data_IF_410763777817
#
_entry.id   IF_410763777817
#
_cell.length_a   1.000
_cell.length_b   1.000
_cell.length_c   1.000
_cell.angle_alpha   90.00
_cell.angle_beta   90.00
_cell.angle_gamma   90.00
#
_symmetry.space_group_name_H-M   'P 1'
#
loop_
_entity.id
_entity.type
_entity.pdbx_description
1 polymer ?
#
# COMPACT_ATOMS: atom_id res chain seq x y z
N UNK A 1 19.72 -21.46 38.98
CA UNK A 1 18.97 -20.51 39.15
C UNK A 1 19.29 -20.20 37.26
N UNK A 2 20.63 -20.33 36.72
CA UNK A 2 20.90 -19.49 35.71
C UNK A 2 20.26 -20.17 34.27
N UNK A 3 19.44 -21.11 34.38
CA UNK A 3 18.71 -21.50 33.32
C UNK A 3 17.21 -20.96 32.96
N UNK A 4 16.58 -20.41 34.22
CA UNK A 4 15.24 -20.20 34.17
C UNK A 4 15.54 -18.60 34.00
N UNK A 5 16.64 -17.62 33.51
CA UNK A 5 16.71 -16.39 33.14
C UNK A 5 17.34 -16.60 32.32
N UNK A 6 17.53 -17.13 31.18
CA UNK A 6 17.74 -17.23 29.83
C UNK A 6 16.59 -18.15 28.86
N UNK A 7 15.37 -18.14 29.49
CA UNK A 7 14.31 -18.41 28.53
C UNK A 7 13.43 -17.18 28.91
N UNK A 8 13.01 -16.64 29.86
CA UNK A 8 12.59 -15.02 30.13
C UNK A 8 13.25 -14.07 29.47
N UNK A 9 14.83 -13.86 28.83
CA UNK A 9 14.92 -12.95 27.85
C UNK A 9 14.63 -13.26 26.84
N UNK A 10 14.53 -14.69 25.91
CA UNK A 10 14.35 -14.59 24.67
C UNK A 10 13.00 -14.64 24.00
N UNK A 11 12.35 -14.70 25.31
CA UNK A 11 10.26 -14.91 24.69
C UNK A 11 9.66 -13.80 25.16
N UNK A 12 10.83 -12.14 25.50
CA UNK A 12 10.22 -10.54 25.35
C UNK A 12 10.45 -10.00 24.40
N UNK A 13 11.84 -9.96 24.25
CA UNK A 13 12.28 -9.20 23.03
C UNK A 13 11.96 -9.36 21.16
N UNK A 14 11.81 -10.77 21.44
CA UNK A 14 11.45 -11.37 20.22
C UNK A 14 9.73 -11.08 19.89
N UNK A 15 8.97 -11.13 20.65
CA UNK A 15 7.65 -10.61 20.77
C UNK A 15 7.53 -8.89 20.81
N UNK A 16 8.13 -8.14 21.22
CA UNK A 16 7.62 -7.03 21.38
C UNK A 16 8.66 -6.50 19.49
N UNK A 17 9.60 -6.84 19.32
CA UNK A 17 10.20 -6.56 18.03
C UNK A 17 9.18 -7.23 16.64
N UNK A 18 8.51 -8.55 17.18
CA UNK A 18 7.39 -8.75 16.30
C UNK A 18 6.36 -8.01 15.95
N UNK A 19 5.91 -7.45 16.91
CA UNK A 19 4.44 -6.83 17.21
C UNK A 19 4.96 -5.38 17.09
N UNK A 20 5.93 -4.66 16.89
CA UNK A 20 6.52 -3.65 16.21
C UNK A 20 6.45 -3.64 14.95
N UNK A 21 6.81 -4.30 14.53
CA UNK A 21 7.30 -4.97 12.74
C UNK A 21 6.12 -4.73 12.28
N UNK A 22 5.09 -5.81 12.54
CA UNK A 22 3.51 -5.46 12.33
C UNK A 22 2.98 -4.78 12.26
N UNK A 23 2.78 -3.60 13.68
CA UNK A 23 2.51 -2.34 13.56
C UNK A 23 3.11 -1.28 12.32
N UNK A 24 4.13 -1.46 12.58
CA UNK A 24 4.53 -0.76 11.21
C UNK A 24 4.71 -0.89 10.42
N UNK A 25 4.55 -1.91 9.83
CA UNK A 25 3.67 -2.81 8.42
C UNK A 25 2.04 -2.46 8.24
N UNK A 26 1.36 -2.48 9.23
CA UNK A 26 -0.24 -1.86 9.45
C UNK A 26 -0.43 -0.46 8.71
N UNK A 27 1.03 0.31 9.69
CA UNK A 27 0.49 1.92 9.46
C UNK A 27 1.12 2.09 8.14
N UNK A 28 1.95 1.12 7.29
CA UNK A 28 2.11 1.55 5.95
C UNK A 28 1.42 0.66 4.79
N UNK A 29 -0.03 0.37 5.33
CA UNK A 29 -0.63 -0.50 4.87
C UNK A 29 -0.77 0.20 3.54
N UNK A 30 -1.53 -0.45 1.91
CA UNK A 30 -1.48 0.09 1.22
C UNK A 30 -2.84 1.21 1.12
N UNK A 31 -3.70 1.08 1.36
CA UNK A 31 -4.72 1.71 1.83
C UNK A 31 -4.57 3.15 2.82
N UNK A 32 -3.60 2.88 3.81
CA UNK A 32 -3.14 4.59 3.98
C UNK A 32 -2.37 5.38 3.61
N UNK A 33 -0.83 4.97 3.08
CA UNK A 33 -0.23 5.11 1.99
C UNK A 33 -0.94 5.77 0.90
N UNK A 34 -2.49 5.76 0.03
CA UNK A 34 -2.38 5.96 -0.75
C UNK A 34 -4.13 6.71 -0.45
N UNK A 35 -4.59 6.76 0.76
CA UNK A 35 -4.89 7.56 1.37
C UNK A 35 -4.46 8.98 1.44
N UNK A 36 -2.90 8.84 2.09
CA UNK A 36 -2.31 9.70 2.13
C UNK A 36 -1.49 10.44 0.57
N UNK A 37 -1.65 10.11 -0.44
CA UNK A 37 -1.42 10.57 -1.93
C UNK A 37 -2.66 11.23 -2.60
N UNK A 38 -3.58 10.52 -2.01
CA UNK A 38 -4.81 11.00 -2.34
C UNK A 38 -5.02 12.54 -1.65
N UNK A 39 -4.97 12.36 -0.91
CA UNK A 39 -5.04 13.77 0.09
C UNK A 39 -4.07 14.92 -0.42
N UNK A 40 -2.54 14.33 -0.50
CA UNK A 40 -1.70 15.02 -1.22
C UNK A 40 -1.91 15.88 -2.22
N UNK A 41 -2.15 15.01 -3.47
CA UNK A 41 -2.13 15.19 -4.88
C UNK A 41 -3.39 16.33 -5.15
N UNK A 42 -4.73 15.87 -3.94
CA UNK A 42 -6.33 17.24 -4.36
C UNK A 42 -5.52 18.48 -3.72
N UNK A 43 -5.13 18.30 -2.41
CA UNK A 43 -3.99 19.71 -1.99
C UNK A 43 -3.55 20.33 -2.65
N UNK A 44 -2.33 19.72 -3.50
CA UNK A 44 -1.35 20.29 -4.00
C UNK A 44 -1.60 20.87 -5.47
N UNK A 45 -2.40 20.51 -6.22
CA UNK A 45 -3.57 20.69 -7.17
C UNK A 45 -4.42 21.62 -6.85
N UNK A 46 -4.67 22.21 -5.67
CA UNK A 46 -6.00 23.27 -5.13
C UNK A 46 -7.35 22.66 -5.97
N UNK A 47 -7.58 21.40 -5.48
CA UNK A 47 -8.78 20.61 -5.71
C UNK A 47 -9.37 19.73 -5.01
N UNK A 48 -9.15 20.03 -3.24
CA UNK A 48 -9.66 19.17 -2.22
C UNK A 48 -10.53 19.59 -2.26
N UNK A 49 -11.55 19.19 -3.08
CA UNK A 49 -13.04 19.20 -3.15
C UNK A 49 -13.25 18.09 -2.32
N UNK A 50 -14.72 17.59 -1.45
CA UNK A 50 -15.58 16.96 -1.04
C UNK A 50 -15.68 15.48 -1.51
N UNK A 51 -16.00 16.18 -2.91
CA UNK A 51 -16.61 14.57 -3.82
C UNK A 51 -15.55 14.14 -4.29
N UNK A 52 -14.27 14.88 -4.81
CA UNK A 52 -13.12 13.99 -5.44
C UNK A 52 -12.32 13.22 -4.39
N UNK A 53 -12.58 14.27 -2.95
CA UNK A 53 -11.91 13.68 -1.58
C UNK A 53 -12.87 12.12 -1.24
N UNK A 54 -13.76 12.07 -1.19
CA UNK A 54 -14.27 10.67 -0.89
C UNK A 54 -14.47 9.94 -2.06
N UNK A 55 -14.19 10.50 -3.11
CA UNK A 55 -14.54 9.34 -4.10
C UNK A 55 -13.30 8.73 -4.22
N UNK A 56 -11.80 10.05 -4.28
CA UNK A 56 -10.76 9.16 -4.45
C UNK A 56 -10.17 8.79 -3.37
N UNK A 57 -10.68 8.68 -2.11
CA UNK A 57 -10.12 7.77 -1.29
C UNK A 57 -10.87 6.34 -1.21
N UNK A 58 -12.69 6.20 -1.82
CA UNK A 58 -13.14 5.26 -2.15
C UNK A 58 -12.45 4.39 -3.35
N UNK A 59 -12.31 4.87 -4.43
CA UNK A 59 -11.98 3.71 -5.14
C UNK A 59 -10.12 3.63 -5.69
N UNK A 60 -9.31 4.83 -4.85
CA UNK A 60 -7.76 4.30 -5.07
C UNK A 60 -7.48 3.46 -4.04
N UNK A 61 -7.63 3.89 -2.40
CA UNK A 61 -6.89 3.11 -1.91
C UNK A 61 -8.23 1.85 -1.19
N UNK A 62 -9.14 1.67 -1.15
CA UNK A 62 -10.12 0.94 -0.88
C UNK A 62 -10.73 0.11 -1.68
N UNK A 63 -11.18 0.30 -2.87
CA UNK A 63 -11.72 -0.47 -3.86
C UNK A 63 -11.00 -1.51 -4.24
N UNK A 64 -9.32 -1.92 -4.79
CA UNK A 64 -8.80 -2.90 -4.64
C UNK A 64 -8.43 -3.50 -3.63
N UNK A 65 -8.95 -3.42 -2.27
CA UNK A 65 -8.75 -3.85 -1.50
C UNK A 65 -9.74 -4.44 -0.93
N UNK A 66 -10.84 -4.59 -1.29
CA UNK A 66 -12.62 -5.41 -0.88
C UNK A 66 -11.84 -7.03 -1.39
N UNK A 67 -11.53 -7.53 -2.49
CA UNK A 67 -11.61 -8.89 -2.55
C UNK A 67 -10.42 -9.74 -1.48
N UNK A 68 -9.45 -8.83 -1.11
CA UNK A 68 -8.54 -9.41 -0.21
C UNK A 68 -9.64 -9.49 1.37
N UNK A 69 -9.97 -8.18 1.68
CA UNK A 69 -11.20 -8.21 2.64
C UNK A 69 -11.82 -9.14 2.57
N UNK A 70 -12.62 -9.51 1.81
CA UNK A 70 -14.00 -10.83 1.53
C UNK A 70 -13.38 -11.88 1.53
N UNK A 71 -12.26 -12.29 1.29
CA UNK A 71 -11.64 -13.21 1.26
C UNK A 71 -10.80 -13.64 2.44
N UNK A 72 -10.10 -12.62 3.51
CA UNK A 72 -9.80 -13.00 4.59
C UNK A 72 -10.68 -13.12 5.76
N UNK A 73 -11.50 -12.26 5.38
CA UNK A 73 -13.18 -12.45 6.18
C UNK A 73 -13.87 -14.01 6.31
N UNK A 74 -13.67 -14.78 5.18
CA UNK A 74 -13.84 -15.81 4.75
C UNK A 74 -12.86 -17.00 5.48
N UNK A 75 -11.59 -16.34 5.77
CA UNK A 75 -10.46 -17.49 6.17
C UNK A 75 -9.75 -18.03 4.93
N UNK A 76 -9.54 -17.65 4.17
CA UNK A 76 -9.50 -18.22 2.80
C UNK A 76 -7.80 -17.24 2.64
N UNK A 77 -7.44 -16.46 3.47
CA UNK A 77 -6.26 -15.88 2.94
C UNK A 77 -5.86 -14.90 4.14
N UNK A 78 -5.00 -14.76 4.51
CA UNK A 78 -4.21 -13.34 5.72
C UNK A 78 -4.63 -12.60 5.05
N UNK A 79 -4.55 -11.40 5.48
CA UNK A 79 -4.41 -9.17 4.96
C UNK A 79 -3.13 -9.28 3.87
N UNK A 80 -2.51 -10.10 4.59
CA UNK A 80 -0.97 -9.46 3.73
C UNK A 80 -0.74 -10.32 2.36
N UNK A 81 -1.96 -11.61 2.42
CA UNK A 81 -1.57 -12.21 1.14
C UNK A 81 -0.44 -13.17 1.70
N UNK A 82 0.12 -13.54 2.44
CA UNK A 82 1.47 -14.72 2.83
C UNK A 82 2.47 -15.63 1.65
N UNK A 83 0.95 -15.97 1.36
CA UNK A 83 0.95 -17.63 0.22
C UNK A 83 1.31 -16.26 -0.59
N UNK A 84 2.69 -17.12 -1.30
CA UNK A 84 3.28 -16.33 -2.89
C UNK A 84 1.52 -16.56 -3.98
N UNK A 85 1.60 -18.20 -3.77
CA UNK A 85 1.04 -18.81 -5.38
C UNK A 85 -0.26 -18.21 -5.38
N UNK A 86 -0.92 -17.83 -4.02
CA UNK A 86 -2.41 -16.74 -3.97
C UNK A 86 -2.46 -15.36 -4.36
N UNK A 87 -1.51 -14.42 -4.28
CA UNK A 87 -1.39 -13.26 -5.00
C UNK A 87 -1.71 -13.26 -6.56
N UNK A 88 -1.95 -13.86 -7.33
CA UNK A 88 -1.94 -13.45 -8.64
C UNK A 88 -3.39 -13.58 -8.74
N UNK A 89 -4.52 -14.29 -8.17
CA UNK A 89 -5.83 -13.99 -8.50
C UNK A 89 -6.45 -12.21 -7.97
N UNK A 90 -5.09 -11.94 -6.54
CA UNK A 90 -5.84 -10.63 -5.83
C UNK A 90 -5.32 -9.38 -7.18
N UNK A 91 -4.11 -9.46 -6.90
CA UNK A 91 -3.49 -8.84 -8.42
C UNK A 91 -4.32 -8.78 -9.87
N UNK A 92 -4.69 -9.67 -10.32
CA UNK A 92 -5.51 -9.49 -11.68
C UNK A 92 -7.13 -8.88 -11.21
N UNK A 93 -7.56 -8.95 -9.55
CA UNK A 93 -8.71 -8.25 -9.49
C UNK A 93 -8.63 -6.64 -8.83
N UNK A 94 -7.28 -6.36 -8.80
CA UNK A 94 -7.08 -5.18 -8.19
C UNK A 94 -6.54 -4.11 -9.85
N UNK A 95 -5.96 -5.00 -10.70
CA UNK A 95 -5.39 -4.34 -11.73
C UNK A 95 -7.26 -4.33 -12.66
N UNK A 96 -7.99 -4.87 -12.32
CA UNK A 96 -9.52 -4.64 -13.24
C UNK A 96 -10.08 -3.42 -12.57
N UNK A 97 -10.30 -3.52 -10.76
CA UNK A 97 -10.47 -2.52 -10.22
C UNK A 97 -9.78 -1.45 -10.52
N UNK A 98 -8.57 -1.17 -10.50
CA UNK A 98 -8.25 0.24 -10.96
C UNK A 98 -8.19 0.55 -12.00
N UNK A 99 -8.24 -0.32 -13.36
CA UNK A 99 -8.67 0.21 -14.55
C UNK A 99 -9.95 0.96 -14.75
N UNK A 100 -11.08 0.25 -13.88
CA UNK A 100 -12.17 0.91 -13.63
C UNK A 100 -12.31 2.17 -13.11
N UNK A 101 -11.36 2.49 -11.81
CA UNK A 101 -11.57 3.67 -11.22
C UNK A 101 -10.40 5.08 -12.43
N UNK A 102 -9.36 4.38 -13.45
CA UNK A 102 -9.13 5.06 -14.46
C UNK A 102 -10.44 5.80 -15.44
N UNK A 103 -10.76 4.78 -15.59
CA UNK A 103 -12.47 4.98 -16.64
C UNK A 103 -13.39 6.28 -15.82
N UNK A 104 -13.30 5.84 -14.54
CA UNK A 104 -14.31 6.90 -13.95
C UNK A 104 -13.78 8.36 -13.40
N UNK A 105 -12.21 8.38 -13.47
CA UNK A 105 -11.75 9.41 -13.48
C UNK A 105 -11.60 10.28 -14.73
N UNK A 106 -10.91 9.48 -15.79
CA UNK A 106 -11.38 10.22 -16.90
C UNK A 106 -12.82 10.31 -17.52
N UNK A 107 -13.87 9.91 -17.13
CA UNK A 107 -14.73 10.19 -17.79
C UNK A 107 -15.60 11.47 -16.70
N UNK A 108 -15.35 11.59 -15.08
CA UNK A 108 -15.49 12.82 -14.65
C UNK A 108 -14.29 14.16 -14.88
N UNK A 109 -13.48 14.29 -16.00
CA UNK A 109 -12.54 15.44 -15.70
C UNK A 109 -11.77 15.42 -14.64
N UNK A 110 -11.26 14.17 -14.09
CA UNK A 110 -10.59 14.47 -12.47
C UNK A 110 -8.94 14.01 -12.68
N UNK A 111 -8.29 14.68 -13.74
CA UNK A 111 -6.90 15.04 -14.19
C UNK A 111 -6.36 14.28 -12.97
N UNK A 112 -5.74 15.43 -11.67
CA UNK A 112 -5.29 14.52 -10.69
C UNK A 112 -5.62 12.92 -10.19
N UNK A 113 -6.35 12.83 -10.22
CA UNK A 113 -6.96 11.72 -9.24
C UNK A 113 -6.86 10.38 -11.03
N UNK A 114 -6.65 10.64 -11.94
CA UNK A 114 -6.47 9.84 -13.04
C UNK A 114 -4.96 9.71 -13.14
N UNK A 115 -4.23 10.74 -13.11
CA UNK A 115 -2.58 10.80 -13.30
C UNK A 115 -2.39 9.62 -12.04
N UNK A 116 -3.04 10.09 -10.74
CA UNK A 116 -2.41 9.25 -9.51
C UNK A 116 -2.50 7.57 -9.60
N UNK A 117 -3.98 7.22 -10.23
CA UNK A 117 -4.47 5.96 -10.47
C UNK A 117 -3.68 5.33 -11.70
N UNK A 118 -3.01 5.80 -12.56
CA UNK A 118 -2.26 5.18 -13.92
C UNK A 118 -0.60 4.89 -12.88
N UNK A 119 -0.81 5.70 -12.09
CA UNK A 119 1.17 5.29 -11.22
C UNK A 119 0.83 4.37 -10.59
N UNK A 120 -0.37 4.05 -9.75
CA UNK A 120 -0.52 3.37 -8.84
C UNK A 120 -1.03 1.60 -9.99
N UNK A 121 -1.44 1.57 -11.04
CA UNK A 121 -1.47 0.57 -12.16
C UNK A 121 -1.03 0.00 -12.85
N UNK A 122 0.35 0.83 -12.78
CA UNK A 122 2.10 0.83 -13.29
C UNK A 122 2.84 -0.09 -11.72
N UNK A 123 2.77 0.29 -10.69
CA UNK A 123 3.38 -0.13 -9.68
C UNK A 123 2.91 -1.21 -9.50
N UNK A 124 1.15 -1.69 -9.52
CA UNK A 124 0.35 -2.78 -9.34
C UNK A 124 0.81 -3.78 -10.16
N UNK A 125 0.45 -3.22 -11.65
CA UNK A 125 0.95 -4.41 -12.83
C UNK A 125 2.83 -4.47 -12.74
N UNK A 126 3.72 -3.86 -12.05
CA UNK A 126 5.40 -4.17 -12.33
C UNK A 126 5.66 -5.02 -10.87
N UNK A 127 4.56 -4.71 -9.89
CA UNK A 127 4.63 -5.86 -8.51
C UNK A 127 4.00 -6.97 -8.98
N UNK A 128 2.80 -7.36 -9.66
CA UNK A 128 2.07 -8.00 -10.10
C UNK A 128 3.25 -9.23 -11.03
N UNK A 129 4.03 -8.69 -12.38
CA UNK A 129 4.66 -9.52 -12.72
C UNK A 129 6.20 -10.03 -11.94
N UNK A 130 6.30 -9.32 -10.92
CA UNK A 130 7.74 -9.67 -10.49
C UNK A 130 7.57 -10.81 -9.48
N UNK A 131 6.58 -10.20 -9.30
CA UNK A 131 5.52 -11.75 -8.13
C UNK A 131 5.27 -13.17 -8.78
N UNK A 132 5.57 -13.32 -10.15
CA UNK A 132 5.17 -13.90 -10.56
C UNK A 132 6.73 -14.85 -10.50
N UNK A 133 7.92 -14.28 -10.34
CA UNK A 133 8.94 -15.27 -10.08
C UNK A 133 9.62 -15.06 -9.04
N UNK A 134 9.52 -13.93 -8.39
CA UNK A 134 9.57 -13.82 -6.78
C UNK A 134 9.16 -13.18 -5.91
N UNK A 135 9.55 -13.53 -4.32
CA UNK A 135 8.25 -13.19 -3.34
C UNK A 135 9.07 -11.50 -2.98
N UNK A 136 8.51 -10.53 -3.16
CA UNK A 136 8.74 -8.88 -3.08
C UNK A 136 7.54 -8.80 -1.89
N UNK A 137 7.83 -7.68 -1.37
CA UNK A 137 7.28 -7.01 -0.15
C UNK A 137 6.22 -5.71 -0.93
N UNK A 138 4.81 -6.40 -1.04
CA UNK A 138 3.93 -4.99 -1.44
C UNK A 138 3.84 -3.87 -0.47
N UNK A 139 3.58 -4.09 0.72
CA UNK A 139 3.96 -3.20 1.20
C UNK A 139 5.18 -1.59 0.86
N UNK A 140 5.96 -2.52 0.49
CA UNK A 140 7.01 -1.67 0.22
C UNK A 140 7.56 -0.90 -1.15
N UNK A 141 6.58 -1.90 -2.11
CA UNK A 141 6.31 -1.25 -3.74
C UNK A 141 4.83 -0.73 -3.48
N UNK A 142 3.97 -0.46 -2.80
CA UNK A 142 2.87 0.50 -2.43
C UNK A 142 3.23 1.88 -1.47
N UNK A 143 4.34 1.51 -1.16
CA UNK A 143 4.89 3.51 -0.43
C UNK A 143 6.16 3.90 -1.54
N UNK A 144 6.72 3.02 -1.74
CA UNK A 144 7.98 3.36 -2.82
C UNK A 144 7.10 3.93 -4.59
N UNK A 145 6.33 3.47 -4.91
CA UNK A 145 5.16 4.22 -6.04
C UNK A 145 4.95 5.07 -5.66
N UNK A 146 4.02 5.69 -5.05
CA UNK A 146 2.98 7.18 -4.79
C UNK A 146 4.20 7.92 -4.04
N UNK A 147 5.23 7.71 -3.54
CA UNK A 147 6.53 8.56 -2.61
C UNK A 147 7.33 9.29 -4.37
N UNK A 148 7.81 8.00 -5.44
CA UNK A 148 8.25 8.56 -6.57
C UNK A 148 7.47 9.44 -7.12
N UNK A 149 6.13 8.85 -7.20
CA UNK A 149 4.83 10.30 -7.85
C UNK A 149 5.14 11.66 -6.96
N UNK A 150 4.84 11.84 -6.12
CA UNK A 150 4.78 12.36 -5.30
C UNK A 150 6.12 13.43 -5.60
N UNK A 151 7.45 12.83 -5.36
CA UNK A 151 8.17 13.39 -5.04
C UNK A 151 8.80 13.99 -6.87
N UNK A 152 8.69 13.49 -7.69
CA UNK A 152 8.67 13.70 -9.00
C UNK A 152 7.67 14.89 -9.61
N UNK A 153 6.52 14.80 -9.30
CA UNK A 153 5.62 15.81 -10.26
C UNK A 153 5.39 17.00 -9.11
N UNK A 154 5.54 16.93 -7.88
CA UNK A 154 5.14 17.69 -7.03
C UNK A 154 5.99 18.76 -6.09
N UNK A 155 6.92 17.63 -5.52
CA UNK A 155 7.87 18.45 -4.68
C UNK A 155 9.14 17.23 -3.65
N UNK A 156 10.58 17.46 -4.33
CA UNK A 156 11.43 16.49 -4.55
C UNK A 156 11.61 16.43 -2.65
N UNK A 157 11.30 17.41 -2.18
CA UNK A 157 10.74 17.78 -0.26
C UNK A 157 10.28 15.82 0.16
N UNK A 158 9.16 15.55 -0.58
CA UNK A 158 8.90 14.15 -0.50
C UNK A 158 9.49 13.34 -0.37
N UNK A 159 10.75 12.95 -0.76
CA UNK A 159 11.65 12.01 -0.20
C UNK A 159 11.99 12.28 1.17
N UNK A 160 11.97 13.63 2.07
CA UNK A 160 12.14 13.36 3.49
C UNK A 160 11.51 12.42 4.38
N UNK A 161 10.00 12.12 3.89
CA UNK A 161 9.43 11.49 5.16
C UNK A 161 9.85 10.07 4.21
N UNK A 162 9.82 10.16 3.45
CA UNK A 162 9.22 8.71 2.52
C UNK A 162 10.74 7.81 2.20
N UNK A 163 12.04 8.30 2.54
CA UNK A 163 13.22 7.71 2.70
C UNK A 163 13.27 6.89 3.97
N UNK A 164 13.21 7.68 5.10
CA UNK A 164 12.92 6.78 6.35
C UNK A 164 12.01 5.46 6.44
N UNK A 165 10.50 6.36 6.11
CA UNK A 165 9.20 5.21 6.15
C UNK A 165 9.93 4.36 5.71
N UNK A 166 10.65 4.14 4.12
CA UNK A 166 10.71 3.24 3.18
C UNK A 166 11.61 2.57 3.99
N UNK A 167 13.07 2.67 4.46
CA UNK A 167 14.13 1.46 5.81
C UNK A 167 13.20 1.17 6.64
N UNK A 168 12.39 1.67 7.36
CA UNK A 168 11.63 0.85 8.69
C UNK A 168 10.74 0.34 7.78
N UNK A 169 9.71 0.53 6.75
CA UNK A 169 9.37 -0.76 6.73
C UNK A 169 10.04 -1.74 6.12
N UNK A 170 11.04 -1.42 5.11
CA UNK A 170 12.33 -2.77 4.83
C UNK A 170 12.23 -3.61 6.04
N UNK A 171 12.88 -2.94 6.62
CA UNK A 171 13.35 -3.56 8.28
C UNK A 171 12.00 -4.41 9.07
N UNK A 172 10.66 -3.71 8.71
CA UNK A 172 9.93 -4.35 9.37
C UNK A 172 9.03 -5.85 8.58
N UNK A 173 9.24 -6.03 7.74
CA UNK A 173 8.96 -7.00 6.52
C UNK A 173 9.95 -8.16 6.06
#
# INVERSE_FOLDING_TARGET
>A
MSQLFSSLRVFNGGNVLNALAKTISSIFSFPTVASVAVVAVLFYESQLEPAKLIIGLLLIPWLPLIPVLISAAKGVVDLDVSARERRPVFFAAALLLMLFNILVFYALDWLPLLKLSIAYLVVTLTTAIITLKWKISIHTAALAGPATYLSVLYDWLWLLPSIPALLLLIWAR
#
